data_IF_076932845431
#
_entry.id   IF_076932845431
#
_cell.length_a   1.000
_cell.length_b   1.000
_cell.length_c   1.000
_cell.angle_alpha   90.00
_cell.angle_beta   90.00
_cell.angle_gamma   90.00
#
_symmetry.space_group_name_H-M   'P 1'
#
loop_
_entity.id
_entity.type
_entity.pdbx_description
1 polymer ?
#
# COMPACT_ATOMS: atom_id res chain seq x y z
N UNK A 1 -5.08 -0.34 14.29
CA UNK A 1 -3.26 -0.44 13.62
C UNK A 1 -2.10 -0.22 14.60
N UNK A 2 -2.18 0.94 15.24
CA UNK A 2 -0.86 0.84 15.93
C UNK A 2 -0.66 -0.13 16.98
N UNK A 3 -1.24 -0.54 17.95
CA UNK A 3 -1.54 -1.89 19.03
C UNK A 3 -1.23 -2.72 18.08
N UNK A 4 -2.00 -3.45 17.05
CA UNK A 4 -1.99 -4.46 16.35
C UNK A 4 -0.56 -3.90 15.87
N UNK A 5 -0.17 -3.28 15.54
CA UNK A 5 1.60 -3.51 14.47
C UNK A 5 2.32 -3.72 16.09
N UNK A 6 2.42 -3.03 16.99
CA UNK A 6 3.41 -3.25 17.99
C UNK A 6 3.79 -4.83 18.49
N UNK A 7 2.36 -5.74 18.06
CA UNK A 7 2.45 -6.76 18.38
C UNK A 7 3.19 -7.73 17.86
N UNK A 8 2.97 -7.47 16.10
CA UNK A 8 4.05 -8.13 14.92
C UNK A 8 5.80 -7.79 15.53
N UNK A 9 5.72 -5.90 15.70
CA UNK A 9 7.04 -6.12 16.63
C UNK A 9 7.54 -6.50 17.17
N UNK A 10 6.92 -6.87 18.30
CA UNK A 10 6.97 -7.96 19.25
C UNK A 10 7.48 -9.45 19.05
N UNK A 11 6.42 -9.78 18.42
CA UNK A 11 7.24 -11.07 17.44
C UNK A 11 7.92 -11.50 16.20
N UNK A 12 9.29 -10.37 16.25
CA UNK A 12 10.45 -10.05 15.14
C UNK A 12 9.66 -10.48 13.85
N UNK A 13 8.67 -10.36 13.27
CA UNK A 13 7.93 -9.80 11.83
C UNK A 13 8.48 -8.58 10.87
N UNK A 14 8.16 -7.80 12.00
CA UNK A 14 8.56 -6.47 11.27
C UNK A 14 9.41 -5.51 12.27
N UNK A 15 9.90 -4.87 12.46
CA UNK A 15 10.97 -3.76 12.97
C UNK A 15 10.20 -2.32 13.37
N UNK A 16 10.48 -1.85 14.40
CA UNK A 16 10.28 -0.23 14.69
C UNK A 16 9.94 0.71 13.50
N UNK A 17 10.89 0.68 12.86
CA UNK A 17 11.09 1.35 11.70
C UNK A 17 9.67 0.77 10.63
N UNK A 18 10.05 -0.39 10.53
CA UNK A 18 9.01 -0.71 9.17
C UNK A 18 7.32 -0.66 9.57
N UNK A 19 7.21 -0.52 11.14
CA UNK A 19 5.82 -0.57 11.64
C UNK A 19 5.89 1.25 11.60
N UNK A 20 6.62 2.39 11.81
CA UNK A 20 6.34 3.37 11.47
C UNK A 20 6.17 3.64 10.26
N UNK A 21 6.85 3.56 9.43
CA UNK A 21 6.96 3.36 8.04
C UNK A 21 5.49 3.16 7.53
N UNK A 22 4.68 2.14 8.15
CA UNK A 22 3.38 1.72 7.41
C UNK A 22 2.04 2.48 8.42
N UNK A 23 2.64 3.07 9.64
CA UNK A 23 1.75 4.02 10.19
C UNK A 23 1.29 5.38 8.92
N UNK A 24 1.99 5.72 8.63
CA UNK A 24 2.54 7.01 7.63
C UNK A 24 1.79 6.47 6.26
N UNK A 25 1.20 5.25 6.18
CA UNK A 25 0.32 5.27 5.10
C UNK A 25 -1.23 5.80 5.14
N UNK A 26 -1.56 6.47 4.00
CA UNK A 26 -2.72 7.47 4.23
C UNK A 26 -4.10 6.02 4.53
N UNK A 27 -4.35 4.90 3.51
CA UNK A 27 -5.51 4.40 4.02
C UNK A 27 -5.41 3.11 3.77
N UNK A 28 -5.25 2.24 4.60
CA UNK A 28 -5.56 0.77 4.49
C UNK A 28 -6.83 0.30 4.24
N UNK A 29 -7.49 -0.37 3.48
CA UNK A 29 -8.93 -0.71 4.06
C UNK A 29 -9.02 -2.67 3.73
N UNK A 30 -9.98 -3.15 3.91
CA UNK A 30 -10.05 -4.58 3.47
C UNK A 30 -10.77 -4.80 3.41
N UNK A 31 -11.14 -6.32 3.00
CA UNK A 31 -12.69 -6.71 2.13
C UNK A 31 -12.46 -8.32 1.97
N UNK A 32 -13.57 -8.55 1.62
CA UNK A 32 -13.48 -10.33 0.76
C UNK A 32 -13.73 -10.39 -0.54
N UNK A 33 -12.59 -11.21 -1.23
CA UNK A 33 -12.06 -10.95 -2.69
C UNK A 33 -13.74 -12.05 -2.80
N UNK A 34 -14.70 -11.74 -4.42
CA UNK A 34 -15.64 -12.47 -4.67
C UNK A 34 -15.17 -13.76 -5.17
N UNK A 35 -14.11 -13.77 -5.89
CA UNK A 35 -13.71 -14.68 -7.15
C UNK A 35 -12.73 -15.86 -6.01
N UNK A 36 -12.13 -15.45 -4.94
CA UNK A 36 -11.24 -16.14 -4.18
C UNK A 36 -12.03 -16.45 -2.70
N UNK A 37 -12.60 -15.80 -1.95
CA UNK A 37 -13.40 -15.60 -0.80
C UNK A 37 -12.12 -15.56 0.45
N UNK A 38 -11.26 -15.14 0.03
CA UNK A 38 -10.40 -14.67 0.89
C UNK A 38 -10.44 -13.23 1.09
N UNK A 39 -10.15 -12.79 2.45
CA UNK A 39 -9.20 -11.66 2.98
C UNK A 39 -8.45 -10.74 1.79
N UNK A 40 -8.52 -9.86 1.69
CA UNK A 40 -7.88 -8.95 1.02
C UNK A 40 -7.29 -7.30 1.52
N UNK A 41 -6.37 -6.81 1.20
CA UNK A 41 -6.42 -5.89 1.99
C UNK A 41 -5.61 -4.39 0.30
N UNK A 42 -6.27 -3.42 0.44
CA UNK A 42 -5.73 -2.34 -0.43
C UNK A 42 -5.14 -1.51 0.28
N UNK A 43 -3.93 -1.13 0.26
CA UNK A 43 -2.70 -0.30 0.56
C UNK A 43 -2.71 1.26 -0.08
N UNK A 44 -3.23 2.01 0.39
CA UNK A 44 -3.68 3.01 -0.83
C UNK A 44 -2.30 4.29 0.14
N UNK A 45 -2.27 5.09 -1.45
CA UNK A 45 -1.56 6.51 -1.03
C UNK A 45 -2.18 7.36 -1.61
N UNK A 46 -2.09 8.53 -1.40
CA UNK A 46 -2.79 9.83 -1.92
C UNK A 46 -1.90 10.54 -2.05
N UNK A 47 -1.62 11.29 -3.44
CA UNK A 47 -0.87 12.42 -3.57
C UNK A 47 -1.78 13.80 -4.72
N UNK A 48 -1.40 14.73 -4.60
CA UNK A 48 -1.93 15.80 -5.67
C UNK A 48 -1.50 15.23 -7.44
N UNK A 49 -0.11 15.00 -7.29
CA UNK A 49 1.05 14.33 -8.05
C UNK A 49 1.77 13.18 -8.08
N UNK A 50 1.43 12.36 -8.65
CA UNK A 50 1.86 10.80 -8.46
C UNK A 50 3.52 11.17 -8.72
N UNK A 51 4.34 10.66 -8.09
CA UNK A 51 5.74 10.71 -7.96
C UNK A 51 6.43 9.31 -7.99
N UNK A 52 7.72 9.77 -8.04
CA UNK A 52 8.36 7.90 -7.98
C UNK A 52 8.44 8.16 -6.40
N UNK A 53 8.32 8.56 -5.62
CA UNK A 53 8.40 8.41 -3.98
C UNK A 53 7.31 8.09 -3.59
N UNK A 54 6.07 8.35 -4.07
CA UNK A 54 4.88 7.40 -3.82
C UNK A 54 4.54 6.32 -4.20
N UNK A 55 5.19 5.59 -5.29
CA UNK A 55 5.09 4.51 -6.31
C UNK A 55 6.66 3.63 -4.90
N UNK A 56 7.51 4.22 -4.37
CA UNK A 56 8.55 3.25 -3.72
C UNK A 56 7.94 3.48 -2.57
N UNK A 57 6.78 4.28 -1.79
CA UNK A 57 6.10 3.61 -0.32
C UNK A 57 5.05 2.96 -0.41
N UNK A 58 4.20 2.58 -1.47
CA UNK A 58 3.24 2.38 -1.49
C UNK A 58 3.53 0.94 -1.49
N UNK A 59 4.72 0.24 -2.62
CA UNK A 59 5.39 -1.05 -2.68
C UNK A 59 5.82 -1.46 -1.40
N UNK A 60 6.86 -0.66 -0.71
CA UNK A 60 7.57 -0.97 0.34
C UNK A 60 6.41 -1.54 1.49
N UNK A 61 5.66 -0.32 2.04
CA UNK A 61 4.02 -0.74 2.87
C UNK A 61 3.51 -2.00 2.50
N UNK A 62 3.53 -2.18 0.98
CA UNK A 62 2.81 -3.20 0.94
C UNK A 62 3.46 -4.82 1.09
N UNK A 63 4.61 -4.87 1.31
CA UNK A 63 5.42 -5.69 1.11
C UNK A 63 5.65 -6.06 2.95
N UNK A 64 5.56 -4.70 3.55
CA UNK A 64 5.77 -4.98 5.07
C UNK A 64 4.39 -5.40 5.41
N UNK A 65 2.83 -4.92 4.92
CA UNK A 65 1.73 -5.68 5.11
C UNK A 65 1.29 -6.45 4.68
N UNK A 66 1.80 -7.11 3.51
CA UNK A 66 1.98 -8.48 3.38
C UNK A 66 2.67 -9.82 4.20
N UNK A 67 3.92 -9.18 4.83
CA UNK A 67 4.46 -10.39 6.02
C UNK A 67 3.91 -9.87 7.66
N UNK A 68 3.09 -8.83 7.76
CA UNK A 68 2.10 -9.03 9.07
C UNK A 68 1.00 -9.23 8.55
N UNK A 69 -0.30 -9.18 7.82
CA UNK A 69 -1.04 -10.15 7.59
C UNK A 69 -1.35 -11.48 7.43
N UNK A 70 -0.34 -12.01 6.36
CA UNK A 70 -0.41 -12.85 5.74
C UNK A 70 -1.54 -12.89 4.33
N UNK A 71 -1.79 -11.82 4.43
CA UNK A 71 -2.76 -11.60 2.95
C UNK A 71 -1.95 -11.07 1.75
N UNK A 72 -3.16 -10.96 1.00
CA UNK A 72 -2.49 -10.05 -0.36
C UNK A 72 -3.07 -8.97 -0.43
N UNK A 73 -2.00 -8.03 -0.39
CA UNK A 73 -2.29 -6.49 0.00
C UNK A 73 -1.92 -5.86 -1.70
N UNK A 74 -3.06 -5.11 -2.63
CA UNK A 74 -3.06 -4.65 -3.27
C UNK A 74 -2.87 -3.12 -3.17
N UNK A 75 -1.34 -2.92 -4.16
CA UNK A 75 -0.78 -1.38 -3.97
C UNK A 75 -1.81 -0.26 -4.70
N UNK A 76 -2.44 0.69 -3.99
CA UNK A 76 -3.09 1.49 -5.19
C UNK A 76 -2.34 2.98 -4.85
N UNK A 77 -2.28 3.87 -5.96
CA UNK A 77 -2.09 5.43 -5.75
C UNK A 77 -3.25 5.91 -6.39
N UNK A 78 -4.39 7.16 -5.32
CA UNK A 78 -4.48 7.84 -5.43
C UNK A 78 -4.11 9.59 -5.76
N UNK A 79 -4.57 10.18 -7.10
CA UNK A 79 -4.19 12.00 -7.61
C UNK A 79 -4.77 12.52 -8.13
N UNK A 80 -4.02 13.35 -8.72
CA UNK A 80 -5.18 14.25 -9.70
C UNK A 80 -3.93 14.43 -10.43
N UNK A 81 -2.63 14.29 -11.04
CA UNK A 81 -1.54 13.72 -11.94
C UNK A 81 -0.84 13.22 -11.61
N UNK A 82 -0.16 12.51 -13.43
CA UNK A 82 0.83 12.08 -13.32
C UNK A 82 1.58 12.08 -14.57
N UNK A 83 2.70 11.73 -14.18
CA UNK A 83 3.70 12.09 -15.85
C UNK A 83 3.33 10.64 -16.25
N UNK A 84 3.23 10.99 -18.09
CA UNK A 84 3.41 9.56 -18.64
C UNK A 84 4.15 8.35 -18.72
N UNK A 85 5.20 8.94 -18.55
CA UNK A 85 6.63 7.95 -18.18
C UNK A 85 6.13 6.94 -16.78
N UNK A 86 5.66 7.50 -15.92
CA UNK A 86 5.57 6.50 -14.95
C UNK A 86 4.37 6.14 -14.89
N UNK A 87 3.45 5.92 -15.52
CA UNK A 87 2.44 4.79 -16.13
C UNK A 87 2.91 3.55 -16.40
N UNK A 88 3.72 4.39 -17.29
CA UNK A 88 4.53 2.60 -17.61
C UNK A 88 5.25 1.79 -16.36
N UNK A 89 5.90 2.49 -15.63
CA UNK A 89 6.43 2.22 -14.71
C UNK A 89 5.55 1.56 -13.39
N UNK A 90 4.32 1.92 -13.51
CA UNK A 90 3.20 1.50 -12.25
C UNK A 90 3.22 0.01 -13.08
N UNK A 91 2.73 0.15 -14.46
CA UNK A 91 2.07 -1.23 -14.84
C UNK A 91 3.22 -2.28 -14.72
N UNK A 92 4.65 -2.05 -14.85
CA UNK A 92 5.73 -3.21 -14.77
C UNK A 92 5.86 -3.65 -13.45
N UNK A 93 5.34 -2.81 -12.30
CA UNK A 93 5.47 -2.76 -10.92
C UNK A 93 4.01 -3.60 -10.18
N UNK A 94 3.37 -3.93 -11.07
CA UNK A 94 1.67 -4.19 -10.22
C UNK A 94 1.02 -3.26 -9.75
N UNK A 95 1.35 -1.89 -9.77
CA UNK A 95 0.64 -0.89 -8.86
C UNK A 95 -0.40 -0.13 -9.12
N UNK A 96 -1.57 0.22 -8.62
CA UNK A 96 -3.06 0.41 -9.34
C UNK A 96 -2.68 1.82 -9.27
N UNK A 97 -3.47 2.12 -9.85
CA UNK A 97 -3.56 4.36 -9.60
C UNK A 97 -4.88 4.39 -9.92
N UNK A 98 -5.75 5.76 -9.57
CA UNK A 98 -6.88 6.18 -9.96
C UNK A 98 -6.62 7.65 -9.88
N UNK A 99 -7.08 8.63 -10.76
CA UNK A 99 -6.96 9.55 -11.24
C UNK A 99 -8.37 10.54 -10.96
N UNK A 100 -8.77 11.04 -9.85
CA UNK A 100 -9.48 12.06 -9.45
C UNK A 100 -9.91 12.97 -10.31
N UNK A 101 -10.69 13.56 -10.95
CA UNK A 101 -11.10 14.06 -12.04
C UNK A 101 -12.07 15.39 -11.69
N UNK A 102 -11.86 17.09 -12.22
CA UNK A 102 -12.56 17.69 -10.48
C UNK A 102 -13.92 17.81 -11.74
#
# INVERSE_FOLDING_TARGET
>A
MADELDEYVEKNIINEIERDDVLLLDILVSGISKETKEEIFIAIEISYKIGNNDIDRVIRRKEILERVYKKKVIPLIVGKEILKKLKVKLKNLNVNFVLVKD
#
